data_IF_842819753527
#
_entry.id   IF_842819753527
#
_cell.length_a   1.000
_cell.length_b   1.000
_cell.length_c   1.000
_cell.angle_alpha   90.00
_cell.angle_beta   90.00
_cell.angle_gamma   90.00
#
_symmetry.space_group_name_H-M   'P 1'
#
loop_
_entity.id
_entity.type
_entity.pdbx_description
1 polymer ?
#
# COMPACT_ATOMS: atom_id res chain seq x y z
N UNK A 1 16.85 -5.04 25.95
CA UNK A 1 17.67 -6.32 25.25
C UNK A 1 18.86 -7.21 26.10
N UNK A 2 19.37 -6.66 26.73
CA UNK A 2 19.95 -7.86 28.07
C UNK A 2 19.14 -9.51 28.19
N UNK A 3 17.99 -8.81 29.12
CA UNK A 3 17.20 -9.73 29.80
C UNK A 3 16.75 -10.46 28.70
N UNK A 4 16.67 -10.37 27.64
CA UNK A 4 15.87 -10.85 26.26
C UNK A 4 17.13 -11.70 25.44
N UNK A 5 18.56 -11.24 25.55
CA UNK A 5 19.22 -11.84 25.07
C UNK A 5 19.45 -10.87 23.32
N UNK A 6 19.28 -10.40 22.84
CA UNK A 6 19.22 -9.59 21.62
C UNK A 6 20.26 -8.39 21.56
N UNK A 7 20.95 -8.82 20.21
CA UNK A 7 22.63 -7.91 20.16
C UNK A 7 21.96 -6.80 19.00
N UNK A 8 20.83 -6.76 18.85
CA UNK A 8 20.46 -5.20 17.84
C UNK A 8 18.98 -4.27 18.19
N UNK A 9 19.03 -3.68 18.33
CA UNK A 9 17.23 -2.89 18.18
C UNK A 9 16.42 -3.21 16.99
N UNK A 10 16.98 -3.78 15.53
CA UNK A 10 16.30 -4.58 14.67
C UNK A 10 15.64 -5.89 15.46
N UNK A 11 16.77 -6.50 16.63
CA UNK A 11 16.03 -7.96 16.63
C UNK A 11 14.73 -7.41 17.71
N UNK A 12 14.99 -6.68 18.28
CA UNK A 12 13.94 -5.89 19.97
C UNK A 12 13.33 -5.50 18.31
N UNK A 13 12.45 -5.10 17.52
CA UNK A 13 11.49 -4.53 16.76
C UNK A 13 10.49 -6.17 16.32
N UNK A 14 11.47 -6.70 16.25
CA UNK A 14 11.24 -8.92 15.67
C UNK A 14 10.59 -9.44 17.08
N UNK A 15 10.99 -8.89 18.45
CA UNK A 15 10.33 -9.53 18.76
C UNK A 15 9.31 -8.80 19.47
N UNK A 16 8.70 -7.88 19.56
CA UNK A 16 7.21 -7.08 19.68
C UNK A 16 6.67 -7.55 18.39
N UNK A 17 7.07 -7.46 17.14
CA UNK A 17 6.17 -7.96 16.46
C UNK A 17 5.54 -9.34 16.17
N UNK A 18 6.56 -10.08 16.78
CA UNK A 18 6.12 -11.98 17.00
C UNK A 18 5.66 -12.02 17.91
N UNK A 19 5.66 -11.08 19.07
CA UNK A 19 4.30 -10.79 20.15
C UNK A 19 2.77 -10.87 19.70
N UNK A 20 3.11 -9.58 18.95
CA UNK A 20 1.94 -9.10 18.08
C UNK A 20 0.98 -10.22 17.48
N UNK A 21 1.82 -11.13 16.55
CA UNK A 21 1.52 -11.83 15.89
C UNK A 21 1.38 -13.03 15.98
N UNK A 22 1.57 -13.40 17.60
CA UNK A 22 1.41 -15.16 18.23
C UNK A 22 -0.23 -13.88 18.82
N UNK A 23 -0.10 -12.91 19.55
CA UNK A 23 -1.81 -12.45 20.17
C UNK A 23 -2.49 -12.37 19.23
N UNK A 24 -2.73 -12.02 18.23
CA UNK A 24 -3.35 -11.90 17.01
C UNK A 24 -4.14 -13.42 16.30
N UNK A 25 -3.13 -14.44 16.32
CA UNK A 25 -3.26 -15.55 16.16
C UNK A 25 -4.37 -16.37 17.02
N UNK A 26 -3.89 -16.22 18.65
CA UNK A 26 -4.81 -16.47 19.30
C UNK A 26 -6.23 -15.62 19.30
N UNK A 27 -6.49 -14.76 18.92
CA UNK A 27 -7.41 -14.12 18.57
C UNK A 27 -8.25 -14.69 17.16
N UNK A 28 -7.56 -15.69 16.60
CA UNK A 28 -8.47 -16.25 15.22
C UNK A 28 -7.96 -14.91 14.02
N UNK A 29 -7.18 -14.02 14.04
CA UNK A 29 -6.84 -12.62 12.93
C UNK A 29 -5.23 -13.40 12.51
N UNK A 30 -5.36 -13.30 11.57
CA UNK A 30 -4.07 -12.57 10.43
C UNK A 30 -3.21 -11.84 10.40
N UNK A 31 -1.96 -11.48 10.80
CA UNK A 31 -1.28 -10.34 10.96
C UNK A 31 -1.14 -9.68 9.65
N UNK A 32 -1.55 -8.29 9.23
CA UNK A 32 -0.78 -7.44 8.41
C UNK A 32 0.29 -6.52 8.90
N UNK A 33 1.30 -6.24 8.04
CA UNK A 33 2.07 -5.06 8.25
C UNK A 33 2.45 -4.62 7.16
N UNK A 34 3.41 -3.77 7.10
CA UNK A 34 4.06 -3.16 6.26
C UNK A 34 5.36 -3.67 5.74
N UNK A 35 6.35 -3.43 4.92
CA UNK A 35 7.29 -4.42 3.88
C UNK A 35 8.46 -4.64 4.78
N UNK A 36 8.75 -3.28 5.49
CA UNK A 36 9.68 -3.72 7.02
C UNK A 36 9.25 -4.58 8.05
N UNK A 37 8.25 -5.60 8.13
CA UNK A 37 8.48 -6.39 8.66
C UNK A 37 8.89 -7.55 8.70
N UNK A 38 9.34 -7.78 6.65
CA UNK A 38 9.61 -9.21 5.87
C UNK A 38 11.26 -8.99 6.56
N UNK A 39 11.87 -7.76 6.87
CA UNK A 39 13.47 -7.68 7.06
C UNK A 39 13.55 -8.37 8.49
N UNK A 40 14.90 -9.80 8.64
CA UNK A 40 15.15 -10.41 9.73
C UNK A 40 14.63 -11.10 10.31
N UNK A 41 13.73 -11.63 9.67
CA UNK A 41 13.47 -13.33 10.38
C UNK A 41 12.43 -12.71 11.51
N UNK A 42 11.65 -11.63 11.22
CA UNK A 42 10.88 -10.95 12.33
C UNK A 42 9.64 -11.40 12.31
N UNK A 43 8.92 -12.02 11.18
CA UNK A 43 7.75 -12.40 11.55
C UNK A 43 7.63 -13.68 10.48
N UNK A 44 6.63 -14.39 10.92
CA UNK A 44 6.67 -15.75 10.02
C UNK A 44 5.82 -15.22 8.45
N UNK A 45 6.37 -16.44 7.25
CA UNK A 45 5.03 -16.11 6.57
C UNK A 45 3.34 -16.14 6.53
N UNK A 46 3.17 -16.28 7.84
CA UNK A 46 1.77 -15.91 7.90
C UNK A 46 1.30 -14.94 8.21
N UNK A 47 2.22 -13.95 8.21
CA UNK A 47 2.07 -12.37 7.64
C UNK A 47 1.89 -11.78 6.53
N UNK A 48 0.63 -10.91 6.33
CA UNK A 48 0.79 -10.49 4.90
C UNK A 48 1.37 -9.11 4.94
N UNK A 49 1.67 -9.28 3.95
CA UNK A 49 2.91 -7.96 3.63
C UNK A 49 2.06 -6.66 2.73
N UNK A 50 2.12 -5.40 3.04
CA UNK A 50 1.82 -4.18 2.65
C UNK A 50 2.89 -3.56 1.77
N UNK A 51 3.32 -4.10 0.52
CA UNK A 51 4.50 -3.48 0.31
C UNK A 51 4.54 -2.25 -1.04
N UNK A 52 4.96 -1.13 -0.69
CA UNK A 52 5.17 0.10 -1.13
C UNK A 52 6.08 0.88 -1.62
N UNK A 53 7.28 0.48 -1.31
CA UNK A 53 8.60 1.01 -1.93
C UNK A 53 8.61 0.98 -3.31
N UNK A 54 8.47 -0.81 -4.00
CA UNK A 54 8.06 -0.40 -5.03
C UNK A 54 7.64 -2.10 -5.70
N UNK A 55 6.54 -2.66 -6.66
CA UNK A 55 6.57 -3.75 -7.39
C UNK A 55 7.54 -4.85 -7.62
N UNK A 56 9.05 -4.39 -7.50
CA UNK A 56 10.13 -5.69 -7.27
C UNK A 56 10.43 -5.81 -5.89
N UNK A 57 10.02 -4.83 -4.86
CA UNK A 57 9.88 -5.48 -3.05
C UNK A 57 8.74 -6.42 -3.35
N UNK A 58 8.14 -6.22 -3.64
CA UNK A 58 6.60 -6.95 -3.40
C UNK A 58 6.82 -8.48 -4.15
N UNK A 59 7.91 -8.65 -4.92
CA UNK A 59 7.85 -9.84 -5.75
C UNK A 59 8.98 -10.40 -5.05
N UNK A 60 9.90 -10.15 -4.23
CA UNK A 60 10.89 -10.00 -3.21
C UNK A 60 10.28 -10.88 -2.19
N UNK A 61 9.33 -10.18 -1.31
CA UNK A 61 8.38 -10.66 -0.47
C UNK A 61 7.85 -11.81 -0.63
N UNK A 62 6.83 -11.96 -2.37
CA UNK A 62 6.44 -12.80 -2.19
C UNK A 62 7.53 -14.43 -2.44
N UNK A 63 8.42 -14.09 -3.26
CA UNK A 63 9.55 -15.67 -3.63
C UNK A 63 9.88 -15.81 -2.28
N UNK A 64 10.29 -14.81 -0.68
CA UNK A 64 10.35 -15.48 0.55
C UNK A 64 9.26 -16.46 0.92
N UNK A 65 7.82 -16.25 0.14
CA UNK A 65 6.82 -17.15 0.61
C UNK A 65 5.67 -16.17 1.34
N UNK A 66 6.00 -14.82 1.16
CA UNK A 66 4.62 -13.97 1.96
C UNK A 66 3.56 -13.95 0.97
N UNK A 67 2.48 -13.75 1.63
CA UNK A 67 1.46 -13.25 0.54
C UNK A 67 1.53 -11.72 0.68
N UNK A 68 1.10 -10.78 -0.37
CA UNK A 68 1.55 -9.37 -0.76
C UNK A 68 0.34 -8.87 -1.00
N UNK A 69 0.14 -7.56 -0.46
CA UNK A 69 -0.47 -6.34 -1.04
C UNK A 69 0.00 -5.56 -1.84
N UNK A 70 -0.08 -4.79 -3.03
CA UNK A 70 0.59 -4.15 -3.89
C UNK A 70 -0.16 -2.87 -3.51
N UNK A 71 0.99 -2.01 -2.73
CA UNK A 71 0.49 -0.52 -2.64
C UNK A 71 2.05 0.63 -2.92
N UNK A 72 2.52 -0.23 -4.01
CA UNK A 72 3.55 1.41 -4.62
C UNK A 72 3.48 2.83 -4.49
N UNK A 73 3.90 3.19 -3.83
CA UNK A 73 3.51 4.95 -3.31
C UNK A 73 4.29 5.46 -4.63
N UNK A 74 4.62 5.04 -5.87
CA UNK A 74 4.89 6.10 -6.99
C UNK A 74 3.23 5.73 -7.75
N UNK A 75 2.74 4.94 -7.46
CA UNK A 75 1.07 4.83 -8.52
C UNK A 75 -0.11 5.18 -7.51
N UNK A 76 0.06 4.68 -6.47
CA UNK A 76 -0.75 4.36 -5.67
C UNK A 76 -1.40 5.03 -4.31
N UNK A 77 -0.64 6.29 -4.14
CA UNK A 77 -0.49 7.04 -2.88
C UNK A 77 -1.01 8.46 -3.47
N UNK A 78 -2.65 8.63 -2.75
CA UNK A 78 -3.71 9.44 -3.32
C UNK A 78 -3.08 10.87 -2.72
N UNK A 79 -2.39 10.96 -1.53
CA UNK A 79 -1.78 12.49 -0.90
C UNK A 79 -0.73 13.02 -1.85
N UNK A 80 -0.03 12.28 -2.81
CA UNK A 80 0.79 12.48 -4.16
C UNK A 80 0.43 13.60 -4.61
N UNK A 81 1.24 14.80 -5.14
CA UNK A 81 0.59 15.60 -5.87
C UNK A 81 0.37 15.24 -7.56
N UNK A 82 -0.84 15.50 -7.98
CA UNK A 82 -1.16 15.43 -9.19
C UNK A 82 -0.57 15.97 -10.08
N UNK A 83 -0.30 17.10 -10.17
CA UNK A 83 0.23 17.67 -11.38
C UNK A 83 1.65 18.35 -11.16
N UNK A 84 2.10 18.69 -12.00
CA UNK A 84 3.93 19.41 -11.94
C UNK A 84 3.86 20.46 -11.73
N UNK A 85 2.60 21.27 -12.00
CA UNK A 85 2.25 22.89 -11.37
C UNK A 85 2.97 23.14 -9.71
N UNK A 86 3.78 24.10 -9.80
CA UNK A 86 4.10 24.89 -8.24
C UNK A 86 3.28 24.82 -7.15
N UNK A 87 1.71 25.37 -7.92
CA UNK A 87 0.83 25.35 -7.04
C UNK A 87 0.00 24.32 -6.31
N UNK A 88 0.04 23.11 -7.00
CA UNK A 88 -0.29 21.93 -7.03
C UNK A 88 0.20 21.51 -5.40
N UNK A 89 -1.03 21.05 -4.62
CA UNK A 89 -0.69 20.50 -3.30
C UNK A 89 -0.63 18.91 -3.08
N UNK A 90 0.17 18.46 -2.59
CA UNK A 90 0.36 17.27 -2.39
C UNK A 90 1.89 17.28 -1.62
N UNK A 91 2.39 15.59 -1.39
CA UNK A 91 3.41 14.99 -1.00
C UNK A 91 4.21 14.94 -2.39
N UNK A 92 5.53 15.09 -2.62
CA UNK A 92 6.30 14.38 -3.80
C UNK A 92 7.42 13.90 -4.01
N UNK A 93 7.15 12.80 -2.41
CA UNK A 93 8.49 12.16 -1.97
C UNK A 93 8.68 10.65 -2.76
N UNK A 94 7.33 10.21 -3.43
CA UNK A 94 7.27 8.92 -3.70
C UNK A 94 7.47 9.33 -5.48
N UNK A 95 6.72 10.31 -6.12
CA UNK A 95 6.41 10.66 -7.56
C UNK A 95 5.37 11.85 -7.62
N UNK A 96 5.20 12.71 -8.46
CA UNK A 96 4.00 13.15 -9.11
C UNK A 96 2.96 11.97 -9.32
N UNK A 97 2.21 12.36 -9.16
CA UNK A 97 1.16 10.69 -9.89
C UNK A 97 -0.24 12.05 -10.68
N UNK A 98 -0.22 12.15 -11.52
CA UNK A 98 -1.56 12.37 -12.67
C UNK A 98 -2.50 11.54 -12.76
N UNK A 99 -3.70 11.58 -12.98
CA UNK A 99 -4.76 11.12 -13.09
C UNK A 99 -4.28 9.75 -14.18
N UNK A 100 -3.65 9.88 -15.30
CA UNK A 100 -2.80 9.40 -16.15
C UNK A 100 -2.29 8.29 -16.10
N UNK A 101 -1.47 8.61 -15.03
CA UNK A 101 -0.19 7.95 -14.65
C UNK A 101 -0.77 6.59 -13.55
N UNK A 102 -2.14 7.03 -12.45
CA UNK A 102 -2.68 6.53 -11.65
C UNK A 102 -3.65 4.59 -12.57
N UNK A 103 -4.16 5.87 -13.82
CA UNK A 103 -5.09 4.51 -14.40
C UNK A 103 -4.40 4.11 -15.56
N UNK A 104 -3.14 4.13 -15.90
CA UNK A 104 -2.24 3.14 -16.82
C UNK A 104 -1.19 2.35 -15.67
N UNK A 105 -1.82 2.45 -14.41
CA UNK A 105 -0.75 1.84 -13.68
C UNK A 105 -1.56 0.13 -13.64
N UNK A 106 -0.48 -0.81 -14.52
CA UNK A 106 -0.91 -2.17 -14.68
C UNK A 106 -0.01 -3.35 -13.77
N UNK A 107 -0.09 -3.60 -12.63
CA UNK A 107 0.48 -4.26 -11.53
C UNK A 107 1.20 -5.69 -12.15
N UNK A 108 2.44 -5.93 -11.84
CA UNK A 108 3.04 -7.06 -12.54
C UNK A 108 3.28 -7.06 -13.95
N UNK A 109 2.77 -5.94 -14.64
CA UNK A 109 2.93 -6.01 -16.43
C UNK A 109 3.85 -7.02 -16.92
N UNK A 110 5.29 -6.88 -16.37
CA UNK A 110 6.30 -7.37 -16.80
C UNK A 110 6.83 -9.12 -16.38
N UNK A 111 5.70 -9.75 -15.59
CA UNK A 111 5.80 -10.59 -14.65
C UNK A 111 5.01 -11.72 -16.14
N UNK A 112 5.28 -12.55 -16.66
CA UNK A 112 4.38 -13.77 -16.76
C UNK A 112 3.18 -14.33 -16.33
N UNK A 113 1.74 -14.27 -17.63
CA UNK A 113 0.48 -14.61 -16.96
C UNK A 113 0.53 -15.65 -15.90
N UNK A 114 1.48 -16.90 -16.59
CA UNK A 114 1.70 -17.86 -15.95
C UNK A 114 2.25 -18.40 -14.23
N UNK A 115 3.15 -17.14 -14.17
CA UNK A 115 3.81 -17.30 -13.18
C UNK A 115 3.42 -17.28 -12.16
N UNK A 116 3.79 -18.29 -10.86
CA UNK A 116 3.16 -18.88 -9.52
C UNK A 116 3.38 -17.90 -8.51
N UNK A 117 3.67 -16.73 -8.87
CA UNK A 117 4.37 -15.44 -7.93
C UNK A 117 3.04 -14.43 -8.10
N UNK A 118 2.30 -14.83 -8.76
CA UNK A 118 1.05 -14.08 -8.84
C UNK A 118 0.24 -14.64 -7.81
N UNK A 119 -0.03 -15.88 -7.64
CA UNK A 119 -0.80 -16.31 -6.50
C UNK A 119 -0.77 -16.01 -5.08
N UNK A 120 0.79 -15.61 -4.84
CA UNK A 120 0.82 -14.26 -3.41
C UNK A 120 0.96 -13.21 -3.62
N UNK A 121 -0.05 -12.89 -4.24
CA UNK A 121 -0.28 -11.30 -4.94
C UNK A 121 -1.97 -11.43 -4.81
N UNK A 122 -2.50 -10.58 -3.19
CA UNK A 122 -3.67 -10.93 -3.14
C UNK A 122 -3.97 -9.59 -3.49
N UNK A 123 -3.60 -8.31 -4.12
CA UNK A 123 -4.40 -7.30 -4.97
C UNK A 123 -3.68 -5.71 -4.75
N UNK A 124 -4.34 -4.83 -5.12
CA UNK A 124 -3.86 -3.69 -4.87
C UNK A 124 -4.27 -2.72 -3.99
N UNK A 125 -3.96 -1.64 -3.08
CA UNK A 125 -4.85 -1.18 -2.75
C UNK A 125 -3.99 0.22 -2.54
N UNK A 126 -4.76 1.20 -2.61
CA UNK A 126 -4.52 2.78 -2.54
C UNK A 126 -4.91 3.25 -1.33
N UNK A 127 -4.04 4.64 -0.69
CA UNK A 127 -3.68 4.42 0.40
C UNK A 127 -3.76 6.40 0.33
N UNK A 128 -4.56 6.96 1.28
CA UNK A 128 -4.47 8.53 1.43
C UNK A 128 -3.92 8.73 2.80
N UNK A 129 -2.31 9.42 2.55
CA UNK A 129 -1.76 9.96 4.30
C UNK A 129 -2.52 11.24 4.28
N UNK A 130 -2.78 11.40 5.91
CA UNK A 130 -3.44 12.63 5.99
C UNK A 130 -2.91 13.99 6.81
N UNK A 131 -1.60 14.14 6.46
CA UNK A 131 -0.39 14.89 7.22
C UNK A 131 -1.37 16.48 6.65
N UNK A 132 -1.10 16.79 5.43
CA UNK A 132 -1.40 17.90 4.85
C UNK A 132 -3.40 17.59 4.72
N UNK A 133 -4.00 16.64 4.95
CA UNK A 133 -5.62 16.37 4.32
C UNK A 133 -6.48 16.89 6.17
N UNK A 134 -6.84 18.12 6.33
CA UNK A 134 -7.64 18.06 7.60
C UNK A 134 -8.64 19.00 7.22
N UNK A 135 -9.24 19.02 6.07
CA UNK A 135 -10.49 19.31 5.47
C UNK A 135 -11.39 18.38 4.81
N UNK A 136 -12.68 18.19 5.03
CA UNK A 136 -13.39 17.18 4.16
C UNK A 136 -12.91 17.82 2.65
N UNK A 137 -13.38 18.78 2.43
CA UNK A 137 -13.19 19.13 0.65
C UNK A 137 -11.49 18.89 0.25
N UNK A 138 -10.84 18.83 1.17
CA UNK A 138 -9.60 18.31 0.74
C UNK A 138 -9.39 16.94 0.70
N UNK A 139 -9.74 15.89 1.22
CA UNK A 139 -10.03 14.59 1.12
C UNK A 139 -10.61 14.57 -0.07
N UNK A 140 -11.46 15.20 -0.32
CA UNK A 140 -12.77 15.13 -1.57
C UNK A 140 -11.55 15.55 -2.92
N UNK A 141 -10.52 16.06 -2.81
CA UNK A 141 -10.04 16.55 -3.90
C UNK A 141 -8.98 15.39 -4.36
N UNK A 142 -8.65 15.18 -2.86
CA UNK A 142 -7.56 14.27 -3.21
C UNK A 142 -8.08 12.55 -3.65
N UNK A 143 -8.75 12.38 -2.87
CA UNK A 143 -9.63 11.21 -3.35
C UNK A 143 -10.41 10.71 -4.92
N UNK A 144 -10.88 12.13 -5.65
CA UNK A 144 -11.15 11.92 -7.02
C UNK A 144 -10.62 13.36 -7.48
N UNK A 145 -9.39 13.02 -8.01
CA UNK A 145 -8.75 13.87 -8.85
C UNK A 145 -9.54 14.39 -10.14
N UNK A 146 -10.71 13.98 -10.63
CA UNK A 146 -11.69 14.41 -11.56
C UNK A 146 -11.96 15.77 -11.15
N UNK A 147 -12.21 16.86 -9.84
CA UNK A 147 -12.77 17.44 -9.51
C UNK A 147 -12.17 19.05 -9.37
N UNK A 148 -10.64 19.10 -10.46
CA UNK A 148 -10.72 20.08 -10.69
C UNK A 148 -11.29 20.96 -11.79
N UNK A 149 -12.06 22.37 -11.27
CA UNK A 149 -12.68 22.99 -12.60
C UNK A 149 -12.07 23.25 -13.47
N UNK A 150 -11.26 22.16 -14.60
CA UNK A 150 -10.52 22.82 -15.61
C UNK A 150 -12.06 23.34 -16.90
N UNK A 151 -11.35 23.97 -17.60
CA UNK A 151 -12.65 24.81 -18.70
C UNK A 151 -12.50 23.51 -19.74
N UNK A 152 -11.49 22.45 -19.41
CA UNK A 152 -12.25 21.29 -20.61
C UNK A 152 -12.77 19.75 -19.61
N UNK A 153 -13.31 20.12 -18.46
CA UNK A 153 -13.92 18.82 -18.13
C UNK A 153 -15.01 18.84 -18.49
N UNK A 154 -15.93 18.40 -20.00
CA UNK A 154 -16.94 18.01 -19.93
C UNK A 154 -16.57 16.85 -19.87
N UNK A 155 -17.46 15.67 -19.29
CA UNK A 155 -18.72 14.61 -19.65
C UNK A 155 -17.54 13.66 -19.06
N UNK A 156 -17.14 12.99 -17.87
CA UNK A 156 -16.62 11.16 -17.45
C UNK A 156 -17.39 11.43 -16.50
N UNK A 157 -18.50 10.50 -16.42
CA UNK A 157 -19.36 10.52 -15.40
C UNK A 157 -18.87 8.80 -14.93
N UNK A 158 -17.48 9.24 -13.69
CA UNK A 158 -17.29 7.62 -13.23
C UNK A 158 -18.44 7.27 -12.29
N UNK A 159 -18.92 6.09 -12.98
CA UNK A 159 -20.06 5.13 -11.76
C UNK A 159 -18.93 4.86 -10.90
N UNK A 160 -18.89 5.41 -9.37
CA UNK A 160 -18.54 5.14 -7.86
C UNK A 160 -19.47 3.85 -7.80
N UNK A 161 -19.77 2.51 -8.21
CA UNK A 161 -19.84 1.95 -6.85
C UNK A 161 -18.99 1.67 -5.87
N UNK A 162 -19.22 2.39 -4.91
CA UNK A 162 -18.52 1.86 -3.56
C UNK A 162 -19.15 0.45 -3.11
N UNK A 163 -18.61 -0.65 -3.88
CA UNK A 163 -18.48 -2.33 -3.54
C UNK A 163 -18.18 -2.17 -2.14
N UNK A 164 -19.20 -2.65 -0.54
CA UNK A 164 -18.57 -2.90 0.64
C UNK A 164 -18.75 -4.16 0.42
N UNK A 165 -18.13 -5.00 -0.37
CA UNK A 165 -17.82 -6.25 -0.16
C UNK A 165 -17.77 -6.90 1.40
N UNK A 166 -19.01 -7.43 2.46
CA UNK A 166 -18.23 -7.71 3.40
C UNK A 166 -17.49 -8.87 3.33
N UNK A 167 -16.52 -9.03 3.82
CA UNK A 167 -15.81 -10.40 4.06
C UNK A 167 -15.86 -10.65 5.37
N UNK A 168 -16.97 -11.13 5.82
CA UNK A 168 -17.75 -12.07 6.48
C UNK A 168 -18.79 -12.90 6.21
N UNK A 169 -18.50 -14.23 5.78
CA UNK A 169 -19.29 -15.24 5.95
C UNK A 169 -17.58 -16.35 5.94
#
# INVERSE_FOLDING_TARGET
MQELGLNSTKELQGHMLRHVEKKLAQLGKRMLGWEEAQYGDKVSTDTIIYSWQSEQAAIECAGKGFDVVLQPGQFTYLDMAQDFEQNESGFYWANVIPLERAYHYQPLKEIASDNPIRDKVLGIQAALWCELVDTPERLQYMVHPSCKPSPKSLGLSLKTEIGMTSWLD
#
